data_IF_625236284411
#
_entry.id   IF_625236284411
#
_cell.length_a   1.000
_cell.length_b   1.000
_cell.length_c   1.000
_cell.angle_alpha   90.00
_cell.angle_beta   90.00
_cell.angle_gamma   90.00
#
_symmetry.space_group_name_H-M   'P 1'
#
loop_
_entity.id
_entity.type
_entity.pdbx_description
1 polymer ?
#
# COMPACT_ATOMS: atom_id res chain seq x y z
N UNK A 1 -31.96 12.59 -79.67
CA UNK A 1 -30.75 12.31 -79.30
C UNK A 1 -30.82 11.77 -77.93
N UNK A 2 -30.40 10.65 -78.07
CA UNK A 2 -30.66 9.91 -76.48
C UNK A 2 -29.48 10.03 -75.91
N UNK A 3 -29.32 10.54 -74.66
CA UNK A 3 -28.37 10.10 -73.34
C UNK A 3 -28.92 10.04 -72.20
N UNK A 4 -28.96 8.90 -71.01
CA UNK A 4 -29.27 8.21 -70.07
C UNK A 4 -28.00 9.07 -69.22
N UNK A 5 -28.23 9.60 -67.80
CA UNK A 5 -27.44 9.43 -66.76
C UNK A 5 -27.99 10.18 -65.73
N UNK A 6 -27.68 10.15 -63.98
CA UNK A 6 -27.58 8.65 -63.46
C UNK A 6 -28.15 9.53 -62.14
N UNK A 7 -28.38 8.65 -60.97
CA UNK A 7 -28.38 9.18 -59.55
C UNK A 7 -27.38 8.94 -58.76
N UNK A 8 -27.21 10.07 -57.64
CA UNK A 8 -26.23 10.07 -56.91
C UNK A 8 -27.07 10.57 -55.78
N UNK A 9 -27.99 9.80 -54.91
CA UNK A 9 -28.06 10.58 -53.29
C UNK A 9 -26.89 10.45 -52.09
N UNK A 10 -26.50 10.80 -51.51
CA UNK A 10 -25.64 11.17 -50.33
C UNK A 10 -25.96 11.72 -49.24
N UNK A 11 -26.57 10.58 -48.02
CA UNK A 11 -27.30 10.44 -46.94
C UNK A 11 -25.63 10.72 -46.26
N UNK A 12 -25.49 11.62 -45.49
CA UNK A 12 -23.96 11.44 -44.55
C UNK A 12 -24.82 11.52 -42.93
N UNK A 13 -24.61 10.43 -42.62
CA UNK A 13 -25.10 9.62 -40.98
C UNK A 13 -23.41 9.83 -40.55
N UNK A 14 -23.09 11.49 -40.01
CA UNK A 14 -22.82 11.32 -38.99
C UNK A 14 -21.93 10.54 -37.22
N UNK A 15 -20.95 9.72 -37.58
CA UNK A 15 -20.83 8.80 -36.75
C UNK A 15 -20.31 9.68 -35.94
N UNK A 16 -20.54 10.17 -35.08
CA UNK A 16 -19.93 10.54 -33.25
C UNK A 16 -19.15 9.01 -32.08
N UNK A 17 -18.33 9.19 -32.59
CA UNK A 17 -17.27 8.42 -32.19
C UNK A 17 -16.87 9.60 -31.29
N UNK A 18 -17.80 9.46 -29.67
CA UNK A 18 -16.86 9.78 -28.57
C UNK A 18 -16.12 8.73 -27.99
N UNK A 19 -14.41 9.44 -28.24
CA UNK A 19 -13.35 9.29 -27.63
C UNK A 19 -13.57 9.03 -25.88
N UNK A 20 -13.73 8.13 -25.74
CA UNK A 20 -13.85 7.68 -23.95
C UNK A 20 -12.32 7.48 -23.72
N UNK A 21 -11.63 8.39 -23.85
CA UNK A 21 -10.04 8.51 -23.33
C UNK A 21 -9.81 9.17 -22.29
N UNK A 22 -10.60 8.60 -21.01
CA UNK A 22 -10.13 9.59 -20.30
C UNK A 22 -10.67 9.59 -18.52
N UNK A 23 -10.55 8.44 -18.46
CA UNK A 23 -10.31 7.13 -16.73
C UNK A 23 -9.38 6.70 -16.21
N UNK A 24 -8.68 5.86 -17.15
CA UNK A 24 -7.59 5.11 -16.99
C UNK A 24 -6.21 5.86 -16.19
N UNK A 25 -6.63 7.22 -16.31
CA UNK A 25 -4.57 7.35 -15.57
C UNK A 25 -5.38 8.05 -14.41
N UNK A 26 -6.70 8.06 -14.10
CA UNK A 26 -6.60 8.29 -12.37
C UNK A 26 -6.66 7.34 -11.67
N UNK A 27 -7.18 5.90 -11.88
CA UNK A 27 -7.46 4.89 -11.10
C UNK A 27 -5.66 4.11 -10.63
N UNK A 28 -4.75 4.54 -11.15
CA UNK A 28 -3.28 4.03 -11.66
C UNK A 28 -2.96 4.15 -9.90
N UNK A 29 -3.50 4.94 -8.54
CA UNK A 29 -2.80 5.36 -7.36
C UNK A 29 -4.47 5.18 -5.96
N UNK A 30 -5.35 4.50 -6.81
CA UNK A 30 -6.55 4.38 -6.09
C UNK A 30 -6.66 2.87 -5.40
N UNK A 31 -5.25 2.43 -4.30
CA UNK A 31 -5.84 1.50 -3.07
C UNK A 31 -6.28 1.58 -2.05
N UNK A 32 -7.24 0.82 -1.86
CA UNK A 32 -7.93 1.28 -0.73
C UNK A 32 -7.49 0.87 0.60
N UNK A 33 -6.24 0.02 0.16
CA UNK A 33 -5.14 -0.19 1.63
C UNK A 33 -4.04 0.93 1.26
N UNK A 34 -3.81 1.19 2.35
CA UNK A 34 -2.78 1.81 2.16
C UNK A 34 -1.76 1.98 3.78
N UNK A 35 -0.44 2.96 3.55
CA UNK A 35 0.41 2.55 5.04
C UNK A 35 -0.10 4.11 5.57
N UNK A 36 -0.81 3.61 6.83
CA UNK A 36 -1.21 4.71 7.81
C UNK A 36 0.06 5.31 8.45
N UNK A 37 1.17 4.62 9.06
CA UNK A 37 1.87 4.92 9.18
C UNK A 37 3.22 4.05 9.97
N UNK A 38 4.39 4.67 10.13
CA UNK A 38 5.25 3.78 10.63
C UNK A 38 5.62 4.13 12.04
N UNK A 39 6.44 3.46 12.54
CA UNK A 39 7.16 3.23 14.13
C UNK A 39 8.82 2.63 13.72
N UNK A 40 9.13 3.81 12.83
CA UNK A 40 10.29 3.23 11.95
C UNK A 40 11.88 3.43 13.10
N UNK A 41 11.59 4.15 13.95
CA UNK A 41 12.82 4.22 15.20
C UNK A 41 11.72 3.29 16.30
N UNK A 42 12.54 2.25 16.77
CA UNK A 42 11.75 1.72 17.87
C UNK A 42 11.87 2.77 19.58
N UNK A 43 10.96 2.51 20.27
CA UNK A 43 11.22 3.07 21.34
C UNK A 43 11.50 2.49 22.45
N UNK A 44 13.01 3.18 22.95
CA UNK A 44 13.99 2.68 23.80
C UNK A 44 15.60 2.69 23.11
N UNK A 45 16.32 2.05 23.97
CA UNK A 45 17.32 1.38 23.15
C UNK A 45 17.10 0.60 22.68
N UNK A 46 18.00 0.41 21.14
CA UNK A 46 17.89 -0.90 20.27
C UNK A 46 18.34 -1.69 20.89
N UNK A 47 17.77 -3.16 20.69
CA UNK A 47 17.76 -4.31 21.32
C UNK A 47 17.26 -5.56 20.19
N UNK A 48 18.06 -5.92 19.48
CA UNK A 48 17.60 -7.15 18.62
C UNK A 48 17.28 -8.61 18.86
N UNK A 49 17.54 -8.68 20.50
CA UNK A 49 17.00 -9.83 21.24
C UNK A 49 15.74 -10.47 20.54
N UNK A 50 15.76 -11.40 20.52
CA UNK A 50 14.20 -12.01 20.75
C UNK A 50 13.62 -12.48 21.90
N UNK A 51 14.30 -12.41 22.80
CA UNK A 51 13.98 -12.28 24.16
C UNK A 51 13.89 -10.95 24.43
N UNK A 52 13.03 -10.22 25.01
CA UNK A 52 13.17 -8.98 26.02
C UNK A 52 14.00 -8.11 25.26
N UNK A 53 14.25 -8.23 23.65
CA UNK A 53 14.79 -7.16 22.94
C UNK A 53 12.68 -5.91 22.51
N UNK A 54 13.37 -4.71 21.98
CA UNK A 54 12.31 -4.25 21.68
C UNK A 54 11.98 -4.13 19.97
N UNK A 55 12.46 -5.00 19.24
CA UNK A 55 12.00 -4.97 17.89
C UNK A 55 10.41 -4.93 17.42
N UNK A 56 9.93 -5.50 18.04
CA UNK A 56 8.39 -5.92 18.29
C UNK A 56 7.63 -4.15 18.13
N UNK A 57 8.55 -3.56 18.65
CA UNK A 57 8.17 -1.77 19.11
C UNK A 57 8.33 -1.13 17.62
N UNK A 58 8.85 -1.78 16.98
CA UNK A 58 9.00 -1.32 15.40
C UNK A 58 8.12 -1.96 14.52
N UNK A 59 6.83 -0.95 13.43
CA UNK A 59 5.93 -1.74 13.01
C UNK A 59 5.73 -0.67 11.95
N UNK A 60 4.69 -1.28 10.84
CA UNK A 60 4.07 -0.40 9.90
C UNK A 60 2.58 -1.10 10.38
N UNK A 61 1.55 0.06 10.24
CA UNK A 61 0.55 0.05 10.52
C UNK A 61 -0.08 0.00 8.90
N UNK A 62 -0.82 -0.63 8.20
CA UNK A 62 -1.75 -0.64 6.74
C UNK A 62 -3.46 -0.55 7.22
N UNK A 63 -3.98 0.42 6.71
CA UNK A 63 -5.36 0.32 6.81
C UNK A 63 -5.93 0.22 5.95
N UNK A 64 -7.46 -0.45 5.60
CA UNK A 64 -8.35 -0.40 4.69
C UNK A 64 -8.86 0.88 4.79
N UNK A 65 -8.81 2.13 3.78
CA UNK A 65 -9.46 3.07 3.68
C UNK A 65 -11.16 3.31 2.85
N UNK A 66 -11.21 1.57 1.89
CA UNK A 66 -12.58 1.61 2.14
C UNK A 66 -13.46 1.87 2.30
N UNK A 67 -14.57 2.46 1.66
CA UNK A 67 -15.94 2.84 2.76
C UNK A 67 -16.90 1.58 3.20
N UNK A 68 -16.54 0.83 2.25
CA UNK A 68 -17.57 -0.55 2.12
C UNK A 68 -16.98 -2.05 2.27
N UNK A 69 -15.65 -1.70 1.35
CA UNK A 69 -14.74 -3.04 1.03
C UNK A 69 -14.18 -3.89 1.61
N UNK A 70 -14.39 -4.86 2.29
CA UNK A 70 -13.37 -5.65 2.99
C UNK A 70 -12.23 -5.61 2.30
N UNK A 71 -11.04 -5.87 2.53
CA UNK A 71 -9.36 -6.24 1.79
C UNK A 71 -8.81 -7.47 2.57
N UNK A 72 -8.55 -8.33 2.03
CA UNK A 72 -7.76 -9.89 2.37
C UNK A 72 -6.12 -9.19 2.38
N UNK A 73 -5.40 -9.93 2.97
CA UNK A 73 -4.08 -9.28 2.65
C UNK A 73 -3.31 -10.32 2.20
N UNK A 74 -4.08 -11.59 2.02
CA UNK A 74 -2.87 -12.65 1.28
C UNK A 74 -2.59 -12.16 0.04
N UNK A 75 -1.15 -12.34 0.05
CA UNK A 75 -0.31 -12.45 -1.12
C UNK A 75 -0.37 -10.67 -1.35
N UNK A 76 -0.12 -9.81 -0.68
CA UNK A 76 0.00 -8.33 -0.41
C UNK A 76 1.42 -8.63 0.07
N UNK A 77 2.00 -7.36 -0.62
CA UNK A 77 3.99 -7.52 0.02
C UNK A 77 4.35 -6.01 0.40
N UNK A 78 4.54 -6.39 1.80
CA UNK A 78 5.64 -4.74 2.20
C UNK A 78 6.93 -4.90 1.51
N UNK A 79 7.92 -4.12 1.25
CA UNK A 79 9.05 -4.15 0.65
C UNK A 79 9.92 -2.72 1.16
N UNK A 80 10.96 -2.69 2.08
CA UNK A 80 11.47 -1.56 2.10
C UNK A 80 12.48 -0.96 0.77
N UNK A 81 13.25 -0.22 0.87
CA UNK A 81 14.61 0.01 -0.09
C UNK A 81 15.48 -0.61 0.08
N UNK A 82 16.19 -0.87 0.95
CA UNK A 82 17.15 -2.32 1.03
C UNK A 82 17.05 -3.46 0.70
N UNK A 83 15.75 -4.17 0.25
CA UNK A 83 15.33 -5.47 -0.23
C UNK A 83 14.91 -6.34 0.93
N UNK A 84 14.83 -5.72 2.37
CA UNK A 84 13.62 -6.68 3.00
C UNK A 84 12.17 -6.29 2.61
N UNK A 85 11.65 -7.86 2.55
CA UNK A 85 10.25 -7.97 2.53
C UNK A 85 9.71 -8.67 3.35
N UNK A 86 8.48 -8.33 3.42
CA UNK A 86 7.74 -9.34 4.08
C UNK A 86 6.29 -10.03 3.18
N UNK A 87 5.66 -11.21 2.89
CA UNK A 87 4.69 -11.26 1.99
C UNK A 87 3.56 -11.67 3.12
N UNK A 88 2.38 -11.33 3.02
CA UNK A 88 1.63 -11.76 3.91
C UNK A 88 0.95 -13.05 3.16
N UNK A 89 1.35 -14.38 3.62
CA UNK A 89 1.29 -15.51 2.86
C UNK A 89 -0.57 -16.44 3.34
N UNK A 90 -0.66 -15.75 4.62
CA UNK A 90 -1.88 -16.19 5.34
C UNK A 90 -3.32 -15.17 5.17
N UNK A 91 -4.56 -15.71 5.11
CA UNK A 91 -5.61 -14.96 4.87
C UNK A 91 -5.50 -13.72 5.98
N UNK A 92 -5.89 -12.56 6.23
CA UNK A 92 -5.96 -11.56 7.22
C UNK A 92 -7.34 -10.39 6.61
N UNK A 93 -8.00 -10.39 7.20
CA UNK A 93 -9.21 -9.45 6.51
C UNK A 93 -9.53 -8.21 7.18
N UNK A 94 -9.42 -7.12 6.48
CA UNK A 94 -9.51 -5.74 7.16
C UNK A 94 -10.52 -5.01 6.85
N UNK A 95 -11.58 -5.15 7.32
CA UNK A 95 -13.19 -4.48 7.43
C UNK A 95 -12.99 -2.73 7.13
N UNK A 96 -13.91 -2.28 6.51
CA UNK A 96 -13.71 -0.85 6.08
C UNK A 96 -13.45 -0.10 7.25
N UNK A 97 -12.49 0.64 6.99
CA UNK A 97 -11.76 1.83 8.15
C UNK A 97 -10.82 0.65 8.92
N UNK A 98 -10.76 -0.58 8.74
CA UNK A 98 -9.77 -1.63 10.09
C UNK A 98 -8.42 -1.37 9.65
N UNK A 99 -7.22 -1.88 10.30
CA UNK A 99 -5.93 -1.98 10.04
C UNK A 99 -5.23 -3.36 10.99
N UNK A 100 -4.02 -3.53 10.51
CA UNK A 100 -2.92 -4.15 11.04
C UNK A 100 -1.78 -3.46 11.42
N UNK A 101 -1.10 -4.10 12.21
CA UNK A 101 0.27 -3.84 12.48
C UNK A 101 1.24 -5.12 12.48
N UNK A 102 1.87 -4.60 10.87
CA UNK A 102 3.23 -5.40 10.75
C UNK A 102 4.28 -5.52 11.93
N UNK A 103 4.47 -5.99 12.66
CA UNK A 103 5.51 -5.94 14.21
C UNK A 103 7.10 -6.68 13.39
N UNK A 104 7.95 -5.74 14.00
CA UNK A 104 9.36 -6.86 13.96
C UNK A 104 9.12 -7.87 15.21
N UNK A 105 10.04 -8.60 15.12
CA UNK A 105 10.29 -9.58 16.05
C UNK A 105 9.65 -10.63 16.14
N UNK A 106 9.85 -12.12 16.60
CA UNK A 106 8.76 -12.85 16.37
C UNK A 106 7.20 -13.29 17.43
N UNK A 107 6.66 -13.37 16.82
CA UNK A 107 4.82 -13.54 17.78
C UNK A 107 4.21 -14.50 17.16
N UNK A 108 2.80 -14.61 17.56
CA UNK A 108 1.87 -15.12 16.47
C UNK A 108 1.38 -14.24 15.85
N UNK A 109 0.92 -14.44 14.77
CA UNK A 109 -0.02 -13.57 14.05
C UNK A 109 -1.98 -14.02 14.31
N UNK A 110 -2.32 -12.88 14.64
CA UNK A 110 -3.64 -12.92 14.45
C UNK A 110 -4.68 -11.83 13.81
N UNK A 111 -5.78 -12.67 13.10
CA UNK A 111 -6.50 -11.77 12.62
C UNK A 111 -7.08 -11.01 13.38
N UNK A 112 -7.99 -11.40 14.44
CA UNK A 112 -8.62 -10.95 15.18
C UNK A 112 -8.00 -9.69 16.26
N UNK A 113 -6.75 -9.79 16.71
CA UNK A 113 -5.91 -9.09 17.28
C UNK A 113 -4.97 -7.90 16.30
N UNK A 114 -5.05 -8.24 14.85
CA UNK A 114 -5.28 -6.82 13.73
C UNK A 114 -3.30 -6.63 13.59
N UNK A 115 -2.64 -8.33 13.94
CA UNK A 115 -1.38 -8.26 14.36
C UNK A 115 -0.54 -9.28 13.54
N UNK A 116 0.76 -8.78 13.01
CA UNK A 116 1.47 -10.06 11.81
C UNK A 116 2.76 -9.84 12.56
N UNK A 117 3.49 -10.92 12.59
CA UNK A 117 5.09 -10.62 13.11
C UNK A 117 5.83 -11.21 11.72
N UNK A 118 7.26 -10.45 11.46
CA UNK A 118 7.59 -11.06 10.58
C UNK A 118 9.16 -12.03 11.23
N UNK A 119 8.98 -12.28 12.06
CA UNK A 119 9.21 -13.82 12.68
C UNK A 119 11.32 -13.05 12.32
N UNK A 120 11.23 -12.40 12.51
CA UNK A 120 12.74 -11.44 12.34
C UNK A 120 13.03 -10.80 13.29
N UNK A 121 13.92 -10.86 14.49
CA UNK A 121 14.40 -9.97 15.99
C UNK A 121 15.28 -8.63 15.07
N UNK A 122 15.65 -8.57 13.97
CA UNK A 122 16.43 -7.23 13.10
C UNK A 122 15.47 -6.23 13.08
N UNK A 123 15.84 -5.18 13.28
CA UNK A 123 15.44 -3.98 13.18
C UNK A 123 14.83 -4.10 11.33
N UNK A 124 13.49 -3.42 10.44
CA UNK A 124 13.77 -3.42 9.25
C UNK A 124 13.58 -2.19 8.51
N UNK A 125 13.46 -0.72 9.30
CA UNK A 125 13.36 0.30 8.85
C UNK A 125 14.70 1.28 9.38
N UNK A 126 14.98 1.85 8.72
CA UNK A 126 16.68 2.34 9.03
C UNK A 126 16.07 4.01 9.89
N UNK A 127 16.80 4.26 10.88
CA UNK A 127 16.46 5.41 11.88
C UNK A 127 16.70 7.11 11.30
N UNK A 128 17.64 6.83 9.97
CA UNK A 128 17.70 8.13 9.02
C UNK A 128 16.79 8.56 8.17
N UNK A 129 16.77 7.56 7.13
CA UNK A 129 15.32 7.36 6.06
C UNK A 129 15.17 6.05 5.23
N UNK A 130 14.11 6.05 5.03
CA UNK A 130 13.74 4.60 4.09
C UNK A 130 12.70 4.87 2.98
N UNK A 131 12.21 4.16 2.15
CA UNK A 131 10.84 3.78 1.61
C UNK A 131 10.31 2.65 1.98
N UNK A 132 9.30 2.98 2.30
CA UNK A 132 8.21 1.94 2.34
C UNK A 132 7.69 1.79 0.78
N UNK A 133 7.53 0.46 0.47
CA UNK A 133 6.24 0.15 -0.52
C UNK A 133 5.50 -1.27 -0.38
N UNK A 134 4.54 -0.48 -0.18
CA UNK A 134 3.10 -1.73 -0.51
C UNK A 134 2.61 -2.47 -1.95
N UNK A 135 2.45 -3.34 -1.75
CA UNK A 135 2.71 -3.90 -3.23
C UNK A 135 1.05 -5.11 -3.03
N UNK A 136 0.51 -4.94 -4.18
CA UNK A 136 -0.87 -5.26 -4.41
C UNK A 136 -0.59 -7.16 -4.59
N UNK A 137 -0.81 -8.38 -4.70
CA UNK A 137 -0.66 -9.38 -5.40
C UNK A 137 -0.11 -9.83 -6.73
N UNK A 138 -1.09 -8.62 -7.23
CA UNK A 138 -0.89 -8.26 -8.66
C UNK A 138 0.92 -8.03 -9.30
N UNK A 139 1.56 -7.53 -7.99
CA UNK A 139 2.73 -7.17 -8.80
C UNK A 139 2.82 -5.31 -7.85
N UNK A 140 1.61 -5.01 -8.16
CA UNK A 140 1.46 -2.59 -8.88
C UNK A 140 1.48 -2.46 -7.51
N UNK A 141 1.39 -1.37 -7.41
CA UNK A 141 1.85 -0.92 -5.85
C UNK A 141 0.71 0.15 -5.82
N UNK A 142 0.29 -0.18 -4.57
CA UNK A 142 -0.98 -0.07 -3.62
C UNK A 142 -0.76 1.32 -2.82
N UNK A 143 0.76 1.61 -2.07
CA UNK A 143 0.89 2.91 -1.87
C UNK A 143 2.70 2.53 -1.88
N UNK A 144 3.11 4.09 -1.40
CA UNK A 144 4.52 4.27 -1.53
C UNK A 144 4.74 5.55 -0.43
N UNK A 145 5.85 5.68 0.18
CA UNK A 145 6.67 6.72 0.85
C UNK A 145 7.19 6.34 1.40
N UNK A 146 8.64 7.53 1.17
CA UNK A 146 9.50 8.10 1.39
C UNK A 146 9.52 8.74 3.55
N UNK A 147 10.68 8.53 3.56
CA UNK A 147 10.77 9.68 4.98
C UNK A 147 12.27 9.65 4.65
N UNK A 148 13.01 10.86 5.80
CA UNK A 148 14.17 11.12 6.72
C UNK A 148 13.47 11.82 8.30
N UNK A 149 14.10 10.88 9.17
CA UNK A 149 13.49 11.44 10.71
C UNK A 149 13.49 13.17 10.35
N UNK A 150 14.73 13.87 9.89
CA UNK A 150 14.81 15.50 10.06
C UNK A 150 13.51 16.02 9.61
N UNK A 151 12.95 15.57 8.40
CA UNK A 151 12.07 16.06 7.95
C UNK A 151 10.47 15.59 7.87
N UNK A 152 10.45 14.38 9.01
CA UNK A 152 9.22 13.62 8.75
C UNK A 152 8.17 13.29 10.22
N UNK A 153 9.61 13.19 11.29
CA UNK A 153 9.68 13.42 12.61
C UNK A 153 9.94 13.99 13.23
N UNK A 154 9.23 15.55 13.53
CA UNK A 154 9.43 16.46 14.01
C UNK A 154 9.27 16.28 15.53
N UNK A 155 8.85 15.91 16.50
CA UNK A 155 8.64 15.86 17.73
C UNK A 155 9.36 14.59 18.44
N UNK A 156 10.30 13.65 17.27
CA UNK A 156 11.02 12.96 17.67
C UNK A 156 11.05 11.52 18.25
N UNK A 157 9.72 11.11 17.84
CA UNK A 157 9.22 10.10 18.76
C UNK A 157 9.10 8.52 17.94
N UNK A 158 9.88 9.00 16.65
CA UNK A 158 10.18 7.23 16.19
C UNK A 158 9.16 6.89 15.05
N UNK A 159 8.10 7.92 15.05
CA UNK A 159 6.88 7.80 14.47
C UNK A 159 6.21 8.49 13.67
N UNK A 160 6.03 8.17 12.10
CA UNK A 160 5.30 9.29 11.12
C UNK A 160 4.44 8.46 10.95
N UNK A 161 3.13 9.25 10.63
CA UNK A 161 1.61 9.51 10.09
C UNK A 161 1.75 9.72 8.41
N UNK A 162 1.11 8.76 7.60
CA UNK A 162 1.30 9.39 6.03
C UNK A 162 -0.18 9.38 5.92
N UNK A 163 -1.25 8.78 6.05
CA UNK A 163 -2.71 8.87 5.41
C UNK A 163 -3.69 8.95 7.34
N UNK A 164 -4.26 10.20 7.55
CA UNK A 164 -5.50 9.56 8.77
C UNK A 164 -6.54 9.20 8.46
#
# INVERSE_FOLDING_TARGET
MRIRSALTAVVTIGTFAALATGTAQAAEYSSALKVKGVQYDAPGTDSNRCSGGNTKNEYLTIKNYSRTATVNLKGYVVKDATGNKFTFTAGHKLEPGDYVKLRGGRGTDSDAGNVVYRQNCNFIWNNDKDTIYLYKPSGAKADVHSYTKRANDRDGNGYITYHG
#
